data_IF_222913839917
#
_entry.id   IF_222913839917
#
_cell.length_a   1.000
_cell.length_b   1.000
_cell.length_c   1.000
_cell.angle_alpha   90.00
_cell.angle_beta   90.00
_cell.angle_gamma   90.00
#
_symmetry.space_group_name_H-M   'P 1'
#
loop_
_entity.id
_entity.type
_entity.pdbx_description
1 polymer ?
#
# COMPACT_ATOMS: atom_id res chain seq x y z
N UNK A 1 -18.02 -12.52 27.92
CA UNK A 1 -19.16 -13.14 28.20
C UNK A 1 -19.70 -13.04 26.51
N UNK A 2 -20.52 -14.01 26.08
CA UNK A 2 -21.11 -13.86 25.44
C UNK A 2 -22.54 -13.81 25.15
N UNK A 3 -23.16 -12.59 25.25
CA UNK A 3 -24.38 -12.21 25.26
C UNK A 3 -25.66 -13.61 25.45
N UNK A 4 -26.66 -13.32 26.46
CA UNK A 4 -27.26 -14.10 27.16
C UNK A 4 -28.13 -14.50 25.61
N UNK A 5 -29.26 -15.87 25.43
CA UNK A 5 -30.10 -16.48 24.59
C UNK A 5 -31.29 -14.76 24.23
N UNK A 6 -31.32 -14.34 24.93
CA UNK A 6 -32.28 -12.79 24.88
C UNK A 6 -31.92 -11.59 23.92
N UNK A 7 -30.18 -11.70 24.46
CA UNK A 7 -29.91 -10.22 23.61
C UNK A 7 -29.30 -11.14 22.25
N UNK A 8 -29.22 -11.56 21.90
CA UNK A 8 -28.65 -12.34 20.49
C UNK A 8 -29.86 -12.16 19.84
N UNK A 9 -31.40 -12.90 20.07
CA UNK A 9 -32.19 -12.23 19.49
C UNK A 9 -32.74 -11.04 19.12
N UNK A 10 -32.79 -10.17 19.87
CA UNK A 10 -33.02 -8.99 19.98
C UNK A 10 -31.90 -8.32 18.93
N UNK A 11 -30.74 -8.38 18.57
CA UNK A 11 -29.73 -7.72 17.91
C UNK A 11 -29.93 -8.51 16.28
N UNK A 12 -30.26 -9.67 16.28
CA UNK A 12 -30.85 -10.42 15.02
C UNK A 12 -32.26 -9.87 14.29
N UNK A 13 -33.02 -9.45 15.22
CA UNK A 13 -34.21 -8.66 14.73
C UNK A 13 -34.20 -7.37 13.96
N UNK A 14 -33.22 -6.58 14.90
CA UNK A 14 -32.80 -5.53 14.59
C UNK A 14 -31.79 -5.23 13.13
N UNK A 15 -30.91 -6.49 12.93
CA UNK A 15 -30.32 -7.14 12.06
C UNK A 15 -31.21 -7.55 10.49
N UNK A 16 -32.44 -8.26 10.97
CA UNK A 16 -33.31 -8.22 9.82
C UNK A 16 -33.78 -6.63 9.49
N UNK A 17 -34.71 -5.72 10.38
CA UNK A 17 -35.47 -4.76 10.07
C UNK A 17 -34.30 -3.77 9.31
N UNK A 18 -33.31 -3.97 9.48
CA UNK A 18 -32.08 -2.84 8.93
C UNK A 18 -31.79 -3.28 7.98
N UNK A 19 -31.80 -4.67 7.41
CA UNK A 19 -31.40 -5.35 6.24
C UNK A 19 -30.26 -5.98 6.70
N UNK A 20 -29.37 -6.14 7.42
CA UNK A 20 -28.14 -6.09 7.65
C UNK A 20 -27.58 -7.33 8.18
N UNK A 21 -26.65 -8.09 7.72
CA UNK A 21 -26.44 -9.71 7.71
C UNK A 21 -26.50 -10.13 9.33
N UNK A 22 -27.12 -10.72 10.16
CA UNK A 22 -27.26 -10.70 11.71
C UNK A 22 -26.01 -11.10 12.49
N UNK A 23 -24.79 -12.34 11.67
CA UNK A 23 -23.67 -12.12 12.21
C UNK A 23 -22.70 -10.74 12.03
N UNK A 24 -23.16 -10.15 11.22
CA UNK A 24 -22.25 -9.06 11.48
C UNK A 24 -22.80 -8.03 12.16
N UNK A 25 -24.07 -7.68 12.70
CA UNK A 25 -24.46 -6.89 13.31
C UNK A 25 -24.06 -7.52 14.92
N UNK A 26 -23.81 -8.69 14.95
CA UNK A 26 -23.66 -9.84 16.55
C UNK A 26 -21.94 -9.21 16.41
N UNK A 27 -21.28 -9.41 15.86
CA UNK A 27 -19.64 -8.90 15.77
C UNK A 27 -19.62 -7.12 15.78
N UNK A 28 -20.22 -6.41 15.44
CA UNK A 28 -20.43 -5.43 16.05
C UNK A 28 -20.67 -4.74 17.45
N UNK A 29 -22.52 -5.55 17.53
CA UNK A 29 -22.02 -5.64 19.11
C UNK A 29 -21.02 -6.30 20.06
N UNK A 30 -20.55 -7.55 19.79
CA UNK A 30 -19.55 -8.02 20.25
C UNK A 30 -18.41 -6.84 20.75
N UNK A 31 -18.07 -6.12 19.26
CA UNK A 31 -16.58 -5.15 19.39
C UNK A 31 -17.34 -4.01 20.39
N UNK A 32 -18.54 -3.66 20.48
CA UNK A 32 -19.28 -2.33 21.12
C UNK A 32 -19.21 -2.93 22.53
N UNK A 33 -19.43 -3.62 23.23
CA UNK A 33 -19.38 -4.29 24.51
C UNK A 33 -18.12 -4.76 25.11
N UNK A 34 -16.74 -4.72 24.20
CA UNK A 34 -15.56 -4.76 24.66
C UNK A 34 -14.78 -3.66 24.40
N UNK A 35 -15.37 -2.51 23.85
CA UNK A 35 -13.99 -1.61 23.31
C UNK A 35 -15.12 -0.05 24.01
N UNK A 36 -16.58 0.25 23.41
CA UNK A 36 -17.07 0.48 23.75
C UNK A 36 -17.35 1.81 22.45
N UNK A 37 -16.68 1.23 21.52
CA UNK A 37 -16.50 2.26 19.93
C UNK A 37 -17.40 1.26 19.36
N UNK A 38 -17.96 2.28 18.36
CA UNK A 38 -19.12 1.81 17.47
C UNK A 38 -17.97 1.59 15.66
N UNK A 39 -18.13 0.35 15.24
CA UNK A 39 -17.39 -0.33 14.03
C UNK A 39 -17.50 0.35 12.81
N UNK A 40 -17.68 1.71 13.06
CA UNK A 40 -18.02 1.75 11.23
C UNK A 40 -16.41 1.56 10.51
N UNK A 41 -16.62 1.19 9.45
CA UNK A 41 -15.43 1.25 8.60
C UNK A 41 -14.99 2.83 8.00
N UNK A 42 -13.92 2.69 9.26
CA UNK A 42 -13.02 3.68 8.72
C UNK A 42 -12.87 4.24 6.99
N UNK A 43 -12.99 4.96 6.29
CA UNK A 43 -12.36 5.07 4.86
C UNK A 43 -11.03 5.36 5.41
N UNK A 44 -9.92 4.96 6.01
CA UNK A 44 -9.11 5.06 6.20
C UNK A 44 -8.47 4.10 5.32
N UNK A 45 -7.69 4.11 3.68
CA UNK A 45 -7.26 3.24 2.62
C UNK A 45 -6.32 2.61 3.72
N UNK A 46 -6.98 1.34 4.16
CA UNK A 46 -5.96 0.01 4.57
C UNK A 46 -4.21 0.82 3.96
N UNK A 47 -3.63 1.46 5.16
CA UNK A 47 -1.83 1.14 4.29
C UNK A 47 -1.72 -0.24 4.23
N UNK A 48 -1.15 -0.24 2.77
CA UNK A 48 -0.83 -1.63 2.09
C UNK A 48 0.03 -1.94 2.40
N UNK A 49 0.64 -3.00 2.14
CA UNK A 49 1.76 -3.54 2.73
C UNK A 49 2.89 -2.46 2.86
N UNK A 50 3.55 -2.08 3.65
CA UNK A 50 4.62 -1.06 4.49
C UNK A 50 5.56 -1.63 3.07
N UNK A 51 5.88 -0.04 2.41
CA UNK A 51 6.97 -0.15 1.60
C UNK A 51 8.79 -0.28 2.54
N UNK A 52 9.23 -1.35 1.58
CA UNK A 52 10.71 -1.75 2.05
C UNK A 52 11.76 -1.33 1.57
N UNK A 53 11.86 -0.12 0.93
CA UNK A 53 12.48 0.91 1.16
C UNK A 53 12.28 1.64 3.05
N UNK A 54 13.57 1.65 3.64
CA UNK A 54 14.38 2.27 4.60
C UNK A 54 14.62 3.63 4.49
N UNK A 55 14.51 4.34 5.53
CA UNK A 55 14.83 6.16 4.86
C UNK A 55 16.42 5.93 4.46
N UNK A 56 17.24 5.10 5.00
CA UNK A 56 18.94 5.01 4.06
C UNK A 56 18.56 4.75 2.85
N UNK A 57 17.70 3.72 2.35
CA UNK A 57 17.27 3.61 0.90
C UNK A 57 16.76 4.65 0.01
N UNK A 58 16.14 5.58 0.82
CA UNK A 58 15.10 6.68 0.13
C UNK A 58 16.21 7.68 0.30
N UNK A 59 17.43 7.77 0.93
CA UNK A 59 18.24 9.22 1.13
C UNK A 59 19.43 8.05 -0.48
N UNK A 60 19.49 7.57 -0.38
CA UNK A 60 20.45 6.47 -1.35
C UNK A 60 19.72 7.29 -3.11
N UNK A 61 18.44 6.61 -3.33
CA UNK A 61 17.33 7.66 -4.60
C UNK A 61 17.88 8.77 -4.73
N UNK A 62 17.30 9.82 -3.19
CA UNK A 62 17.59 11.06 -3.55
C UNK A 62 18.76 11.49 -4.17
N UNK A 63 20.02 11.25 -3.66
CA UNK A 63 21.47 11.34 -3.60
C UNK A 63 21.54 10.91 -5.58
N UNK A 64 21.15 9.29 -5.58
CA UNK A 64 21.49 9.22 -7.34
C UNK A 64 20.57 10.00 -8.24
N UNK A 65 19.27 10.27 -8.11
CA UNK A 65 18.84 11.21 -8.47
C UNK A 65 18.74 12.57 -9.15
N UNK A 66 19.69 13.15 -7.71
CA UNK A 66 20.45 14.41 -8.06
C UNK A 66 21.45 14.61 -8.81
N UNK A 67 22.39 13.31 -8.44
CA UNK A 67 23.72 13.40 -9.27
C UNK A 67 23.54 12.96 -10.98
N UNK A 68 22.16 12.36 -11.27
CA UNK A 68 22.10 12.06 -13.09
C UNK A 68 20.52 12.02 -13.38
N UNK A 69 19.91 12.82 -13.75
CA UNK A 69 18.96 13.17 -14.33
C UNK A 69 18.47 12.09 -15.32
N UNK A 70 19.57 11.49 -16.17
CA UNK A 70 19.23 10.71 -16.83
C UNK A 70 18.66 9.13 -16.89
N UNK A 71 19.04 8.73 -15.45
CA UNK A 71 18.86 7.18 -15.00
C UNK A 71 17.30 6.77 -15.36
N UNK A 72 17.54 5.48 -15.78
CA UNK A 72 16.22 4.96 -15.67
C UNK A 72 15.92 4.40 -14.29
N UNK A 73 14.90 3.71 -13.99
CA UNK A 73 14.41 2.77 -12.80
C UNK A 73 15.16 1.56 -12.66
N UNK A 74 15.92 1.03 -13.53
CA UNK A 74 16.88 -0.66 -13.56
C UNK A 74 18.12 -0.05 -12.98
N UNK A 75 18.90 1.28 -13.66
CA UNK A 75 19.41 1.42 -12.99
C UNK A 75 19.64 2.40 -11.86
N UNK A 76 18.31 2.80 -10.70
CA UNK A 76 18.34 2.51 -9.77
C UNK A 76 18.32 1.49 -8.73
N UNK A 77 17.58 0.43 -9.49
CA UNK A 77 17.42 -0.59 -8.79
C UNK A 77 19.15 -1.34 -8.64
N UNK A 78 19.76 -1.30 -9.69
CA UNK A 78 21.26 -1.95 -9.83
C UNK A 78 21.84 -0.74 -8.78
N UNK A 79 21.86 0.09 -8.55
CA UNK A 79 22.65 0.93 -7.45
C UNK A 79 22.23 0.16 -5.61
N UNK A 80 20.97 0.31 -6.13
CA UNK A 80 19.76 -0.13 -4.64
C UNK A 80 20.80 -1.82 -4.58
N UNK A 81 20.56 -2.89 -5.36
CA UNK A 81 21.23 -3.85 -4.56
C UNK A 81 22.90 -4.15 -4.71
N UNK A 82 23.88 -3.24 -5.35
CA UNK A 82 25.15 -3.02 -5.11
C UNK A 82 25.64 -2.30 -4.09
N UNK A 83 24.66 -1.39 -2.95
CA UNK A 83 24.91 -1.20 -1.69
C UNK A 83 23.94 -1.67 -0.50
N UNK A 84 23.36 -2.46 -0.89
CA UNK A 84 22.16 -2.74 -0.14
C UNK A 84 22.14 -4.93 -0.50
N UNK A 85 22.70 -5.38 0.25
CA UNK A 85 23.38 -6.83 -1.11
C UNK A 85 21.88 -7.91 -0.38
N UNK A 86 21.00 -7.14 0.71
CA UNK A 86 20.11 -8.13 1.16
C UNK A 86 18.07 -7.12 0.30
N UNK A 87 18.62 -6.38 -0.34
CA UNK A 87 17.13 -5.71 -0.81
C UNK A 87 16.71 -6.19 -2.04
N UNK A 88 15.36 -7.09 -1.69
CA UNK A 88 14.51 -7.67 -2.48
C UNK A 88 13.49 -6.06 -3.04
N UNK A 89 13.75 -5.81 -4.12
CA UNK A 89 12.99 -4.42 -4.59
C UNK A 89 13.00 -4.70 -6.04
N UNK A 90 11.71 -4.79 -6.22
CA UNK A 90 11.16 -4.34 -7.80
C UNK A 90 10.99 -3.46 -8.47
N UNK A 91 11.08 -3.48 -9.99
CA UNK A 91 10.84 -1.70 -10.62
C UNK A 91 9.55 -1.01 -10.69
N UNK A 92 8.21 -1.98 -10.44
CA UNK A 92 6.60 -0.90 -9.82
C UNK A 92 7.14 -0.44 -8.39
N UNK A 93 7.82 -1.07 -7.74
CA UNK A 93 7.88 -0.72 -6.41
C UNK A 93 9.05 0.93 -6.30
N UNK A 94 9.46 1.21 -7.26
CA UNK A 94 10.61 2.20 -7.71
C UNK A 94 9.83 2.90 -8.43
N UNK A 95 9.26 2.89 -9.21
CA UNK A 95 8.68 3.69 -9.91
C UNK A 95 7.21 4.36 -9.11
N UNK A 96 6.28 3.73 -8.04
CA UNK A 96 6.05 4.31 -7.30
C UNK A 96 6.29 5.06 -6.26
N UNK A 97 7.30 4.81 -5.92
CA UNK A 97 8.64 5.58 -5.24
C UNK A 97 8.78 6.85 -5.56
N UNK A 98 9.17 6.83 -6.89
CA UNK A 98 9.91 7.88 -7.54
C UNK A 98 8.80 8.69 -7.48
N UNK A 99 7.48 8.38 -8.43
CA UNK A 99 6.21 8.91 -8.70
C UNK A 99 5.56 9.55 -7.18
N UNK A 100 5.23 8.88 -6.29
CA UNK A 100 4.64 9.35 -5.11
C UNK A 100 5.54 10.52 -3.67
N UNK A 101 6.49 10.05 -4.35
CA UNK A 101 7.32 10.58 -3.14
C UNK A 101 8.48 11.58 -3.55
N UNK A 102 9.15 11.54 -4.83
CA UNK A 102 9.98 12.29 -5.45
C UNK A 102 9.41 13.43 -6.23
N UNK A 103 8.14 12.92 -6.93
CA UNK A 103 7.29 13.33 -8.25
C UNK A 103 7.80 13.50 -9.24
N UNK A 104 8.78 12.40 -9.69
CA UNK A 104 9.38 12.03 -10.53
C UNK A 104 8.80 11.22 -11.66
N UNK A 105 8.81 10.69 -12.89
CA UNK A 105 8.54 10.45 -13.87
C UNK A 105 9.81 9.41 -14.83
N UNK A 106 10.29 8.15 -14.42
CA UNK A 106 11.75 7.76 -15.03
C UNK A 106 10.97 6.83 -16.27
N UNK A 107 11.21 7.11 -17.49
CA UNK A 107 11.13 6.82 -18.85
C UNK A 107 12.41 6.05 -19.62
N UNK A 108 11.86 4.88 -20.15
CA UNK A 108 13.15 4.68 -21.06
C UNK A 108 12.74 4.76 -22.57
N UNK A 109 13.78 6.22 -23.25
CA UNK A 109 13.03 6.05 -24.38
C UNK A 109 13.20 4.92 -25.47
N UNK A 110 12.56 4.57 -26.15
CA UNK A 110 12.05 4.04 -27.47
C UNK A 110 12.92 4.74 -28.42
N UNK A 111 14.16 3.86 -28.39
CA UNK A 111 14.97 4.66 -30.08
C UNK A 111 14.69 3.35 -30.78
N UNK A 112 14.30 4.00 -32.31
CA UNK A 112 13.93 3.02 -32.68
C UNK A 112 15.52 3.18 -33.97
N UNK A 113 15.77 2.39 -34.63
CA UNK A 113 17.02 2.26 -35.49
C UNK A 113 16.98 3.29 -36.69
N UNK A 114 18.26 3.76 -36.79
CA UNK A 114 18.18 4.49 -37.84
C UNK A 114 18.18 4.07 -38.95
N UNK A 115 17.77 3.80 -39.89
CA UNK A 115 17.65 3.16 -41.36
C UNK A 115 19.01 4.32 -41.95
N UNK A 116 20.05 3.43 -42.10
CA UNK A 116 21.41 4.26 -42.70
C UNK A 116 20.85 3.83 -44.14
N UNK A 117 20.06 4.37 -45.29
CA UNK A 117 19.86 4.27 -46.69
C UNK A 117 21.39 4.62 -47.23
N UNK A 118 22.49 3.73 -47.48
CA UNK A 118 23.26 3.49 -48.54
C UNK A 118 22.67 3.44 -49.92
#
# INVERSE_FOLDING_TARGET
>A
MIGGPTERGKVTLHAKDLGINPRTAMRWWKHYQETGKVTYKKLQRNPGRPNPLTPEHEQHVQQIVEKDSQLYADDVIDSLKSQFEDLKISKPQINHYLRNNLLISIKKPNLRPYDKKH
#
